data_IF_636885289713
#
_entry.id   IF_636885289713
#
_cell.length_a   1.000
_cell.length_b   1.000
_cell.length_c   1.000
_cell.angle_alpha   90.00
_cell.angle_beta   90.00
_cell.angle_gamma   90.00
#
_symmetry.space_group_name_H-M   'P 1'
#
loop_
_entity.id
_entity.type
_entity.pdbx_description
1 polymer ?
#
# COMPACT_ATOMS: atom_id res chain seq x y z
N UNK A 1 22.15 -4.20 20.92
CA UNK A 1 22.79 -3.31 19.72
C UNK A 1 21.21 -3.32 18.92
N UNK A 2 20.40 -1.86 19.12
CA UNK A 2 19.17 -1.74 18.22
C UNK A 2 19.80 -1.24 16.27
N UNK A 3 19.66 -2.19 15.75
CA UNK A 3 19.75 -1.60 14.40
C UNK A 3 18.48 -0.47 13.93
N UNK A 4 18.78 0.73 14.59
CA UNK A 4 17.65 1.54 13.88
C UNK A 4 17.36 1.75 12.28
N UNK A 5 16.32 0.56 11.55
CA UNK A 5 16.36 0.89 10.31
C UNK A 5 16.09 2.26 9.64
N UNK A 6 17.22 2.83 9.00
CA UNK A 6 16.58 4.07 8.89
C UNK A 6 15.63 3.65 7.57
N UNK A 7 14.78 3.56 7.65
CA UNK A 7 13.61 3.72 6.63
C UNK A 7 13.33 4.79 5.84
N UNK A 8 13.60 4.68 4.66
CA UNK A 8 13.16 5.84 3.76
C UNK A 8 11.73 6.35 3.56
N UNK A 9 11.89 7.72 3.18
CA UNK A 9 10.34 8.16 3.20
C UNK A 9 9.28 7.17 2.89
N UNK A 10 9.55 6.73 1.48
CA UNK A 10 8.64 5.64 0.72
C UNK A 10 8.12 4.78 1.40
N UNK A 11 9.08 3.80 2.04
CA UNK A 11 8.84 2.96 3.17
C UNK A 11 7.76 3.22 4.25
N UNK A 12 8.25 4.08 4.81
CA UNK A 12 6.88 4.70 5.85
C UNK A 12 5.59 4.97 5.46
N UNK A 13 5.67 5.60 3.94
CA UNK A 13 4.31 6.30 3.16
C UNK A 13 3.67 4.57 3.02
N UNK A 14 4.37 3.59 2.02
CA UNK A 14 3.82 2.51 1.87
C UNK A 14 3.35 1.95 3.11
N UNK A 15 3.96 2.07 4.16
CA UNK A 15 3.49 1.43 5.10
C UNK A 15 2.68 1.93 5.85
N UNK A 16 2.68 3.55 6.03
CA UNK A 16 0.93 4.36 5.98
C UNK A 16 0.13 3.29 5.16
N UNK A 17 0.22 3.72 4.37
CA UNK A 17 -1.53 3.16 3.58
C UNK A 17 -1.20 1.86 3.52
N UNK A 18 -0.22 0.56 3.66
CA UNK A 18 -1.05 -0.80 3.85
C UNK A 18 -1.80 -0.72 5.59
N UNK A 19 -1.52 -0.04 6.09
CA UNK A 19 -2.06 0.41 7.30
C UNK A 19 -3.70 1.15 7.65
N UNK A 20 -4.02 1.86 6.63
CA UNK A 20 -4.76 2.43 6.18
C UNK A 20 -5.83 2.06 5.59
N UNK A 21 -5.07 0.79 4.45
CA UNK A 21 -5.80 0.41 3.61
C UNK A 21 -7.14 -0.47 4.53
N UNK A 22 -8.76 0.08 3.69
CA UNK A 22 -9.72 -0.18 4.13
C UNK A 22 -10.23 -2.12 3.75
N UNK A 23 -11.53 -2.50 4.63
CA UNK A 23 -11.95 -3.45 4.06
C UNK A 23 -11.75 -3.63 2.55
N UNK A 24 -12.29 -2.63 1.67
CA UNK A 24 -12.49 -2.82 0.36
C UNK A 24 -10.94 -3.04 -0.27
N UNK A 25 -10.16 -2.15 0.26
CA UNK A 25 -8.86 -1.99 -0.68
C UNK A 25 -8.18 -3.32 -0.70
N UNK A 26 -8.48 -3.85 0.86
CA UNK A 26 -7.43 -5.34 0.66
C UNK A 26 -8.40 -6.32 0.29
N UNK A 27 -9.59 -6.35 -0.27
CA UNK A 27 -10.38 -7.05 -1.26
C UNK A 27 -10.01 -7.13 -2.32
N UNK A 28 -9.47 -5.99 -3.24
CA UNK A 28 -9.18 -5.54 -4.35
C UNK A 28 -7.52 -6.34 -4.02
N UNK A 29 -6.59 -6.02 -3.42
CA UNK A 29 -5.26 -6.45 -3.42
C UNK A 29 -5.33 -8.06 -3.17
N UNK A 30 -6.50 -9.05 -2.25
CA UNK A 30 -6.26 -9.85 -2.50
C UNK A 30 -7.21 -10.65 -4.01
N UNK A 31 -7.56 -9.77 -4.63
CA UNK A 31 -8.32 -10.88 -5.36
C UNK A 31 -9.74 -10.65 -5.65
N UNK A 32 -10.15 -10.21 -4.68
CA UNK A 32 -11.57 -11.08 -4.31
C UNK A 32 -12.62 -10.23 -5.00
N UNK A 33 -12.11 -8.95 -4.81
CA UNK A 33 -13.01 -7.52 -5.73
C UNK A 33 -12.60 -7.51 -6.75
N UNK A 34 -13.19 -6.57 -8.06
CA UNK A 34 -12.49 -6.16 -9.08
C UNK A 34 -12.17 -4.73 -8.66
N UNK A 35 -10.96 -4.19 -9.28
CA UNK A 35 -10.21 -2.93 -9.27
C UNK A 35 -10.88 -2.30 -10.46
N UNK A 36 -11.30 -1.03 -9.64
CA UNK A 36 -11.59 0.05 -10.76
C UNK A 36 -10.35 1.15 -11.11
N UNK A 37 -10.23 2.07 -12.27
CA UNK A 37 -9.21 2.77 -12.91
C UNK A 37 -9.29 3.91 -11.84
N UNK A 38 -10.25 4.37 -10.77
CA UNK A 38 -9.94 5.25 -10.31
C UNK A 38 -9.33 3.84 -8.62
N UNK A 39 -9.56 2.74 -8.33
CA UNK A 39 -9.10 1.98 -7.64
C UNK A 39 -7.38 2.25 -7.60
N UNK A 40 -6.91 1.98 -9.11
CA UNK A 40 -5.37 1.66 -9.48
C UNK A 40 -4.69 3.36 -9.50
N UNK A 41 -5.64 3.71 -9.74
CA UNK A 41 -4.28 5.83 -9.36
C UNK A 41 -4.16 5.29 -7.91
N UNK A 42 -5.19 5.27 -7.13
CA UNK A 42 -4.63 5.51 -5.59
C UNK A 42 -3.56 4.44 -5.55
N UNK A 43 -3.45 2.82 -5.79
CA UNK A 43 -3.39 1.79 -5.51
C UNK A 43 -1.89 1.90 -6.17
N UNK A 44 -1.43 2.65 -7.08
CA UNK A 44 0.07 2.61 -7.77
C UNK A 44 1.04 2.93 -6.91
N UNK A 45 0.42 3.63 -5.58
CA UNK A 45 1.68 4.12 -4.69
C UNK A 45 2.21 2.63 -3.93
N UNK A 46 1.47 1.71 -4.15
CA UNK A 46 1.93 0.28 -3.81
C UNK A 46 2.60 -0.67 -4.57
N UNK A 47 3.44 0.10 -5.98
CA UNK A 47 4.25 -1.02 -6.91
C UNK A 47 5.08 -0.16 -7.16
N UNK A 48 5.98 -0.34 -6.94
CA UNK A 48 7.14 0.29 -7.00
C UNK A 48 7.42 -0.73 -8.65
N UNK A 49 7.37 0.91 -9.21
CA UNK A 49 7.51 0.92 -11.37
C UNK A 49 9.26 1.38 -11.18
#
# INVERSE_FOLDING_TARGET
MQRGMIMHQSDIERFAFLFLCGKRDRAILMGIEKMTFSDLDRLTYVTDF
#
